data_IF_151587356443
#
_entry.id   IF_151587356443
#
_cell.length_a   1.000
_cell.length_b   1.000
_cell.length_c   1.000
_cell.angle_alpha   90.00
_cell.angle_beta   90.00
_cell.angle_gamma   90.00
#
_symmetry.space_group_name_H-M   'P 1'
#
loop_
_entity.id
_entity.type
_entity.pdbx_description
1 polymer ?
#
# COMPACT_ATOMS: atom_id res chain seq x y z
N UNK A 1 6.47 11.91 -8.15
CA UNK A 1 5.45 11.56 -7.47
C UNK A 1 6.04 10.29 -6.59
N UNK A 2 5.48 9.85 -5.27
CA UNK A 2 5.98 8.99 -4.76
C UNK A 2 4.51 7.66 -4.41
N UNK A 3 5.00 6.68 -4.78
CA UNK A 3 3.85 5.58 -4.67
C UNK A 3 4.35 4.68 -3.69
N UNK A 4 3.24 4.76 -2.74
CA UNK A 4 3.59 3.84 -1.34
C UNK A 4 2.38 2.65 -1.41
N UNK A 5 3.38 1.71 -1.96
CA UNK A 5 3.21 0.26 -2.07
C UNK A 5 2.54 -0.83 -0.77
N UNK A 6 1.47 -1.21 -0.53
CA UNK A 6 1.34 -1.86 0.76
C UNK A 6 0.62 -3.32 0.11
N UNK A 7 1.29 -4.26 0.07
CA UNK A 7 0.80 -5.74 -0.26
C UNK A 7 0.21 -6.36 0.98
N UNK A 8 -0.61 -6.94 1.50
CA UNK A 8 -0.87 -7.88 2.38
C UNK A 8 -2.00 -8.95 2.41
N UNK A 9 -1.81 -9.91 3.78
CA UNK A 9 -2.56 -10.58 3.41
C UNK A 9 -3.52 -10.72 4.93
N UNK A 10 -4.35 -10.63 4.88
CA UNK A 10 -5.35 -10.93 6.08
C UNK A 10 -5.22 -12.15 6.37
N UNK A 11 -5.03 -11.93 8.04
CA UNK A 11 -4.55 -13.36 8.97
C UNK A 11 -6.34 -14.59 8.51
N UNK A 12 -6.38 -15.85 8.76
CA UNK A 12 -7.33 -16.76 8.36
C UNK A 12 -8.21 -16.60 9.77
N UNK A 13 -9.20 -16.26 10.02
CA UNK A 13 -10.31 -16.21 10.86
C UNK A 13 -11.11 -15.05 11.43
N UNK A 14 -10.34 -13.93 10.83
CA UNK A 14 -10.20 -12.94 10.94
C UNK A 14 -12.14 -12.11 10.98
N UNK A 15 -12.48 -11.39 12.18
CA UNK A 15 -14.04 -11.15 12.36
C UNK A 15 -14.15 -10.18 11.35
N UNK A 16 -15.66 -9.84 10.98
CA UNK A 16 -16.16 -9.25 10.07
C UNK A 16 -15.95 -7.74 10.77
N UNK A 17 -16.09 -7.48 12.72
CA UNK A 17 -15.55 -6.35 12.93
C UNK A 17 -14.44 -5.68 12.87
N UNK A 18 -13.93 -6.57 12.94
CA UNK A 18 -12.56 -6.04 12.68
C UNK A 18 -11.76 -6.05 11.06
N UNK A 19 -12.56 -6.85 10.31
CA UNK A 19 -12.76 -6.15 8.65
C UNK A 19 -13.21 -4.56 8.67
N UNK A 20 -14.22 -4.17 9.48
CA UNK A 20 -15.36 -3.03 9.27
C UNK A 20 -14.33 -2.00 9.51
N UNK A 21 -13.52 -1.99 11.25
CA UNK A 21 -12.80 -1.58 11.22
C UNK A 21 -11.79 -1.17 11.07
N UNK A 22 -10.81 -1.94 10.19
CA UNK A 22 -9.74 -1.73 9.24
C UNK A 22 -9.99 -0.96 8.07
N UNK A 23 -11.47 -0.99 7.55
CA UNK A 23 -12.42 -0.31 6.54
C UNK A 23 -12.11 0.70 6.63
N UNK A 24 -12.47 1.53 7.89
CA UNK A 24 -12.94 2.53 8.47
C UNK A 24 -12.06 3.28 8.89
N UNK A 25 -10.61 2.62 9.14
CA UNK A 25 -9.20 3.07 9.37
C UNK A 25 -8.54 3.87 8.13
N UNK A 26 -8.89 3.05 7.28
CA UNK A 26 -8.46 3.33 5.90
C UNK A 26 -9.16 4.63 5.45
N UNK A 27 -10.67 4.52 5.53
CA UNK A 27 -11.81 5.99 4.92
C UNK A 27 -10.80 6.88 5.60
N UNK A 28 -11.07 7.22 7.46
CA UNK A 28 -10.41 7.68 7.78
C UNK A 28 -8.98 8.29 7.35
N UNK A 29 -8.25 7.82 7.23
CA UNK A 29 -6.79 8.16 6.97
C UNK A 29 -6.90 9.26 5.23
N UNK A 30 -7.84 8.60 4.69
CA UNK A 30 -8.18 8.93 2.79
C UNK A 30 -8.75 10.53 3.11
N UNK A 31 -10.03 10.31 4.42
CA UNK A 31 -10.50 11.62 4.71
C UNK A 31 -9.57 12.59 4.90
N UNK A 32 -9.08 12.21 5.30
CA UNK A 32 -7.94 13.47 6.60
C UNK A 32 -6.61 13.90 6.35
N UNK A 33 -6.36 13.14 5.57
CA UNK A 33 -4.78 13.30 5.37
C UNK A 33 -4.96 14.06 3.75
N UNK A 34 -4.69 15.16 4.00
CA UNK A 34 -4.49 16.29 2.94
C UNK A 34 -3.61 15.69 1.96
N UNK A 35 -2.63 15.22 2.51
CA UNK A 35 -1.41 14.69 1.60
C UNK A 35 -1.28 13.86 0.87
N UNK A 36 -2.19 12.26 0.73
CA UNK A 36 -2.83 11.50 0.39
C UNK A 36 -2.97 12.39 -1.11
N UNK A 37 -3.02 11.56 -2.51
CA UNK A 37 -3.01 12.67 -3.51
C UNK A 37 -3.86 11.59 -4.09
N UNK A 38 -3.83 10.29 -4.28
CA UNK A 38 -4.76 9.15 -4.70
C UNK A 38 -4.53 7.91 -3.71
N UNK A 39 -5.41 7.14 -3.70
CA UNK A 39 -6.02 6.16 -2.84
C UNK A 39 -6.56 5.08 -3.70
N UNK A 40 -5.83 3.82 -3.67
CA UNK A 40 -6.75 2.70 -4.54
C UNK A 40 -5.96 1.01 -3.49
N UNK A 41 -7.24 0.59 -3.60
CA UNK A 41 -7.34 -0.35 -2.93
C UNK A 41 -8.23 -1.76 -3.39
N UNK A 42 -7.11 -2.59 -3.81
CA UNK A 42 -7.95 -3.78 -4.51
C UNK A 42 -7.29 -5.49 -4.22
N UNK A 43 -8.32 -6.46 -4.81
CA UNK A 43 -8.02 -7.33 -4.50
C UNK A 43 -6.91 -8.01 -5.58
N UNK A 44 -5.87 -9.06 -5.11
CA UNK A 44 -5.57 -9.98 -6.10
C UNK A 44 -5.85 -10.75 -6.97
N UNK A 45 -6.14 -10.55 -9.00
CA UNK A 45 -6.21 -11.22 -9.57
C UNK A 45 -5.25 -12.58 -10.13
N UNK A 46 -6.09 -13.55 -10.28
CA UNK A 46 -4.87 -14.30 -11.06
C UNK A 46 -5.74 -14.82 -12.46
N UNK A 47 -4.97 -15.38 -13.11
CA UNK A 47 -5.54 -15.75 -14.58
C UNK A 47 -4.90 -16.24 -15.43
N UNK A 48 -3.98 -17.49 -14.36
CA UNK A 48 -3.19 -18.88 -14.89
C UNK A 48 -1.64 -18.85 -15.45
N UNK A 49 -1.01 -17.55 -15.86
CA UNK A 49 0.09 -17.50 -15.92
C UNK A 49 0.71 -18.18 -15.37
N UNK A 50 1.97 -18.58 -15.75
CA UNK A 50 2.93 -19.37 -14.96
C UNK A 50 3.85 -18.60 -13.93
N UNK A 51 4.25 -17.35 -14.04
CA UNK A 51 4.55 -16.75 -13.10
C UNK A 51 3.68 -16.27 -11.74
N UNK A 52 2.18 -16.80 -11.41
CA UNK A 52 1.50 -16.50 -10.34
C UNK A 52 2.28 -18.27 -9.48
N UNK A 53 2.86 -19.21 -10.37
CA UNK A 53 2.90 -20.04 -9.10
C UNK A 53 4.17 -20.21 -8.82
N UNK A 54 5.15 -19.15 -9.55
CA UNK A 54 6.30 -18.76 -8.45
C UNK A 54 6.37 -17.68 -7.18
N UNK A 55 4.84 -17.01 -6.92
CA UNK A 55 5.21 -16.44 -5.84
C UNK A 55 4.61 -17.20 -4.95
N UNK A 56 5.51 -16.92 -3.81
CA UNK A 56 5.68 -17.52 -2.41
C UNK A 56 4.33 -17.30 -1.70
N UNK A 57 3.99 -16.06 -1.68
CA UNK A 57 3.20 -15.60 -0.55
C UNK A 57 2.09 -15.03 -1.53
N UNK A 58 0.54 -15.15 -1.50
CA UNK A 58 -0.70 -15.21 -1.97
C UNK A 58 -0.80 -13.35 -0.97
N UNK A 59 -0.24 -12.48 -1.47
CA UNK A 59 -1.03 -11.51 -0.91
C UNK A 59 -2.37 -10.81 -1.58
N UNK A 60 -3.27 -11.33 -0.81
CA UNK A 60 -4.36 -11.02 -1.38
C UNK A 60 -5.34 -9.62 -1.56
N UNK A 61 -4.24 -8.75 -1.40
CA UNK A 61 -4.62 -7.03 -1.07
C UNK A 61 -3.01 -6.38 -1.29
N UNK A 62 -3.67 -5.15 -2.37
CA UNK A 62 -3.04 -4.22 -2.28
C UNK A 62 -3.30 -2.82 -2.12
N UNK A 63 -2.41 -2.15 -1.56
CA UNK A 63 -2.80 -0.42 -1.21
C UNK A 63 -2.00 0.08 -1.73
N UNK A 64 -2.40 1.30 -2.76
CA UNK A 64 -1.44 2.08 -3.38
C UNK A 64 -1.84 3.38 -3.35
N UNK A 65 -0.87 4.30 -2.30
CA UNK A 65 -1.15 5.69 -2.26
C UNK A 65 -0.13 6.19 -2.79
N UNK A 66 -0.61 7.41 -3.18
CA UNK A 66 -0.15 8.30 -4.19
C UNK A 66 0.49 9.84 -3.12
N UNK A 67 1.69 10.34 -3.23
CA UNK A 67 2.30 11.36 -2.36
C UNK A 67 2.99 12.28 -4.15
N UNK A 68 2.88 13.91 -3.70
CA UNK A 68 3.56 14.45 -4.76
C UNK A 68 4.98 14.02 -4.46
N UNK A 69 5.56 14.11 -2.87
CA UNK A 69 6.89 14.07 -2.62
C UNK A 69 6.76 13.38 -1.55
N UNK A 70 8.09 13.12 -1.15
CA UNK A 70 8.43 13.05 0.34
C UNK A 70 8.12 13.64 1.38
N UNK A 71 7.84 14.84 1.33
CA UNK A 71 7.46 15.34 2.79
C UNK A 71 5.45 15.00 3.04
N UNK A 72 4.89 15.06 1.39
CA UNK A 72 4.03 14.40 1.84
C UNK A 72 3.70 12.70 2.26
N UNK A 73 4.30 11.77 2.46
CA UNK A 73 4.42 10.89 2.56
C UNK A 73 4.56 10.96 4.05
N UNK A 74 5.59 11.14 4.54
CA UNK A 74 6.37 11.91 5.97
C UNK A 74 5.11 12.14 6.56
N UNK A 75 4.17 13.43 5.92
CA UNK A 75 2.87 13.93 6.32
C UNK A 75 2.01 12.77 6.79
N UNK A 76 2.20 11.87 6.11
CA UNK A 76 0.88 10.50 6.21
C UNK A 76 1.17 10.19 7.33
N UNK A 77 2.54 9.50 7.28
CA UNK A 77 3.49 8.45 8.13
C UNK A 77 2.99 8.87 9.64
N UNK A 78 2.92 9.92 9.78
CA UNK A 78 3.25 11.10 11.26
C UNK A 78 1.98 11.39 11.26
N UNK A 79 1.16 10.92 10.70
CA UNK A 79 -0.65 11.66 10.99
C UNK A 79 -1.35 10.83 11.73
N UNK A 80 -2.16 11.36 12.91
CA UNK A 80 -2.86 10.34 14.13
C UNK A 80 -3.72 9.85 13.30
N UNK A 81 -4.41 9.92 11.91
CA UNK A 81 -5.03 9.08 11.45
C UNK A 81 -4.29 7.78 10.70
N UNK A 82 -2.76 8.15 10.37
CA UNK A 82 -2.31 6.93 9.78
C UNK A 82 -1.32 6.29 11.48
N UNK A 83 -1.53 6.58 12.45
CA UNK A 83 -1.12 5.95 13.69
C UNK A 83 -2.42 4.94 13.91
N UNK A 84 -3.80 5.23 13.77
CA UNK A 84 -4.85 4.42 13.61
C UNK A 84 -4.97 3.56 12.91
N UNK A 85 -4.37 3.70 11.62
CA UNK A 85 -4.67 2.83 10.19
C UNK A 85 -3.43 1.76 10.60
N UNK A 86 -2.70 1.83 11.25
CA UNK A 86 -1.58 0.87 11.27
C UNK A 86 -1.74 0.04 12.14
N UNK A 87 -2.59 0.54 13.74
CA UNK A 87 -2.89 -0.15 14.86
C UNK A 87 -3.84 -1.45 14.03
N UNK A 88 -4.70 -0.84 13.66
CA UNK A 88 -5.98 -1.96 12.95
C UNK A 88 -5.45 -2.69 11.70
N UNK A 89 -4.45 -2.38 10.89
CA UNK A 89 -3.85 -3.33 9.91
C UNK A 89 -2.99 -3.87 10.52
N UNK A 90 -2.43 -3.49 11.86
CA UNK A 90 -1.41 -4.91 12.32
C UNK A 90 -2.47 -5.73 13.06
N UNK A 91 -3.52 -5.60 13.37
CA UNK A 91 -4.04 -6.64 14.14
C UNK A 91 -5.21 -7.66 12.73
N UNK A 92 -4.93 -6.82 11.67
CA UNK A 92 -5.47 -7.45 10.83
C UNK A 92 -4.68 -8.73 9.86
N UNK A 93 -3.41 -8.46 9.31
CA UNK A 93 -2.94 -9.02 8.27
C UNK A 93 -1.94 -9.72 9.08
N UNK A 94 -2.06 -10.65 8.19
CA UNK A 94 -0.44 -12.24 8.36
C UNK A 94 0.50 -12.01 8.16
N UNK A 95 0.84 -11.51 7.03
CA UNK A 95 1.73 -11.04 6.40
C UNK A 95 1.50 -9.60 5.54
N UNK A 96 3.09 -9.09 4.91
CA UNK A 96 2.84 -7.40 4.52
C UNK A 96 4.04 -6.97 4.08
N UNK A 97 4.12 -6.59 2.80
CA UNK A 97 5.20 -5.75 2.26
C UNK A 97 4.77 -4.38 2.07
N UNK A 98 5.99 -3.17 2.19
CA UNK A 98 5.58 -2.07 2.06
C UNK A 98 6.76 -1.90 2.02
N UNK A 99 6.56 -0.92 0.13
CA UNK A 99 7.67 -0.14 -0.37
C UNK A 99 7.25 1.64 -1.19
N UNK A 100 8.27 2.03 -1.09
CA UNK A 100 8.26 3.25 -1.54
C UNK A 100 9.05 3.32 -2.49
N UNK A 101 8.36 4.15 -3.84
CA UNK A 101 8.73 4.17 -4.90
C UNK A 101 8.72 5.91 -5.75
N UNK A 102 10.04 6.68 -6.22
CA UNK A 102 9.77 7.65 -6.65
C UNK A 102 9.63 7.12 -8.03
N UNK A 103 7.82 7.52 -8.54
CA UNK A 103 8.34 7.01 -9.83
C UNK A 103 7.29 8.05 -10.95
N UNK A 104 8.14 7.82 -12.35
CA UNK A 104 7.61 8.41 -13.44
C UNK A 104 7.44 7.75 -14.58
N UNK A 105 6.36 8.56 -15.77
CA UNK A 105 6.08 8.29 -16.50
C UNK A 105 7.14 7.12 -17.39
N UNK A 106 6.32 6.13 -18.00
CA UNK A 106 7.40 4.74 -18.65
C UNK A 106 8.95 5.71 -19.66
N UNK A 107 8.37 6.15 -20.43
CA UNK A 107 9.88 6.27 -21.03
C UNK A 107 10.69 6.98 -20.08
N UNK A 108 10.52 8.40 -19.24
CA UNK A 108 11.47 8.78 -18.81
C UNK A 108 11.66 7.67 -17.30
N UNK A 109 10.57 7.37 -16.74
CA UNK A 109 10.87 6.50 -15.77
C UNK A 109 12.24 5.26 -16.29
N UNK A 110 12.43 5.18 -17.61
CA UNK A 110 13.06 3.87 -17.93
C UNK A 110 14.73 4.31 -17.62
N UNK A 111 14.76 5.60 -17.48
CA UNK A 111 16.21 6.22 -17.71
C UNK A 111 16.84 5.94 -16.01
N UNK A 112 15.52 5.63 -15.06
CA UNK A 112 16.54 5.38 -13.40
C UNK A 112 17.18 3.60 -13.62
N UNK A 113 16.82 3.28 -14.97
CA UNK A 113 17.55 1.73 -15.19
C UNK A 113 18.71 1.91 -15.48
N UNK A 114 19.35 3.02 -15.94
CA UNK A 114 20.48 3.28 -16.66
C UNK A 114 21.37 4.09 -15.90
N UNK A 115 20.67 4.42 -14.58
CA UNK A 115 21.82 5.37 -14.00
C UNK A 115 22.16 4.49 -12.98
N UNK A 116 23.59 4.88 -12.57
CA UNK A 116 24.24 3.77 -11.58
C UNK A 116 24.05 4.49 -9.88
N UNK A 117 23.34 3.40 -9.36
CA UNK A 117 23.25 3.41 -7.80
C UNK A 117 24.72 3.54 -6.90
N UNK A 118 24.84 4.61 -6.15
CA UNK A 118 25.86 4.73 -5.55
C UNK A 118 25.78 4.63 -3.81
#
# INVERSE_FOLDING_TARGET
>A
MILHVVLFRPRAGLEEGQRQDLAKAFASAIDNISAIKRARIGRRRTHGRAYEQLMRVDYTYAAILEFEDLAGLRAYLEHPAHTELGARFFDCFEQALMYDFDVYDGHVGLNTLLEEEL
#
